data_IF_582737900496
#
_entry.id   IF_582737900496
#
_cell.length_a   1.000
_cell.length_b   1.000
_cell.length_c   1.000
_cell.angle_alpha   90.00
_cell.angle_beta   90.00
_cell.angle_gamma   90.00
#
_symmetry.space_group_name_H-M   'P 1'
#
loop_
_entity.id
_entity.type
_entity.pdbx_description
1 polymer ?
#
# COMPACT_ATOMS: atom_id res chain seq x y z
N UNK A 1 -13.62 -17.84 50.26
CA UNK A 1 -13.31 -19.01 49.37
C UNK A 1 -13.88 -18.87 48.67
N UNK A 2 -14.44 -18.99 47.25
CA UNK A 2 -15.44 -19.15 45.89
C UNK A 2 -15.97 -17.88 46.02
N UNK A 3 -16.27 -17.47 44.63
CA UNK A 3 -15.80 -17.77 43.64
C UNK A 3 -15.66 -16.74 42.20
N UNK A 4 -15.04 -16.27 41.51
CA UNK A 4 -15.02 -15.42 40.10
C UNK A 4 -14.87 -15.75 39.22
N UNK A 5 -15.35 -16.01 37.98
CA UNK A 5 -15.16 -16.40 36.97
C UNK A 5 -14.74 -15.90 36.04
N UNK A 6 -13.89 -16.49 35.13
CA UNK A 6 -13.00 -15.60 34.13
C UNK A 6 -13.58 -15.86 33.15
N UNK A 7 -14.23 -14.41 32.47
CA UNK A 7 -14.73 -14.78 31.37
C UNK A 7 -13.61 -14.10 30.44
N UNK A 8 -13.24 -14.86 29.72
CA UNK A 8 -12.22 -14.26 28.79
C UNK A 8 -12.89 -14.28 27.37
N UNK A 9 -12.89 -12.76 27.06
CA UNK A 9 -13.48 -12.05 25.59
C UNK A 9 -12.11 -11.92 24.94
N UNK A 10 -11.54 -12.61 24.27
CA UNK A 10 -10.60 -12.89 23.27
C UNK A 10 -10.37 -11.87 22.20
N UNK A 11 -10.56 -10.55 22.42
CA UNK A 11 -10.04 -9.96 21.29
C UNK A 11 -8.73 -10.29 20.85
N UNK A 12 -8.63 -10.73 19.68
CA UNK A 12 -8.01 -11.18 18.82
C UNK A 12 -7.45 -10.68 17.92
N UNK A 13 -7.22 -9.27 17.68
CA UNK A 13 -7.13 -8.41 16.20
C UNK A 13 -5.54 -7.90 17.36
N UNK A 14 -4.23 -8.12 15.61
CA UNK A 14 -3.36 -6.98 15.69
C UNK A 14 -2.37 -7.92 15.00
N UNK A 15 -2.40 -7.52 13.58
CA UNK A 15 -1.56 -8.24 12.39
C UNK A 15 -1.06 -9.91 11.87
N UNK A 16 -1.07 -10.41 11.11
CA UNK A 16 -1.11 -11.55 10.47
C UNK A 16 -0.18 -12.22 11.81
N UNK A 17 -1.00 -12.96 12.64
CA UNK A 17 -0.10 -13.89 13.60
C UNK A 17 0.25 -14.79 12.64
N UNK A 18 1.00 -15.77 13.70
CA UNK A 18 1.67 -17.02 13.10
C UNK A 18 0.87 -18.04 12.45
N UNK A 19 -0.50 -18.15 13.02
CA UNK A 19 -1.94 -18.78 11.97
C UNK A 19 -2.68 -18.00 11.05
N UNK A 20 -2.17 -16.33 11.12
CA UNK A 20 -2.40 -15.69 9.42
C UNK A 20 -1.62 -16.17 8.53
N UNK A 21 -0.18 -15.70 8.93
CA UNK A 21 0.90 -15.76 8.18
C UNK A 21 0.90 -17.89 7.52
N UNK A 22 0.53 -18.46 8.00
CA UNK A 22 0.26 -20.28 7.50
C UNK A 22 -0.71 -19.86 6.55
N UNK A 23 -2.14 -19.31 7.21
CA UNK A 23 -3.24 -18.62 6.42
C UNK A 23 -3.26 -18.33 4.43
N UNK A 24 -2.40 -17.59 4.94
CA UNK A 24 -1.95 -16.35 3.75
C UNK A 24 -1.10 -17.44 2.76
N UNK A 25 -0.09 -17.98 3.53
CA UNK A 25 0.74 -18.85 2.54
C UNK A 25 -0.08 -20.04 1.75
N UNK A 26 -0.88 -20.67 2.41
CA UNK A 26 -1.81 -21.68 2.02
C UNK A 26 -2.81 -21.23 0.96
N UNK A 27 -3.34 -20.15 1.09
CA UNK A 27 -4.11 -19.44 0.16
C UNK A 27 -3.15 -19.02 -0.93
N UNK A 28 -2.01 -18.38 -0.92
CA UNK A 28 -1.01 -18.02 -1.83
C UNK A 28 -0.65 -19.22 -2.36
N UNK A 29 -1.01 -20.40 -2.08
CA UNK A 29 -0.45 -21.52 -3.13
C UNK A 29 -1.55 -22.05 -3.67
N UNK A 30 -2.76 -21.96 -3.36
CA UNK A 30 -4.31 -22.51 -3.94
C UNK A 30 -3.87 -21.35 -4.87
N UNK A 31 -4.09 -20.00 -4.77
CA UNK A 31 -4.13 -19.07 -6.11
C UNK A 31 -2.96 -19.64 -7.05
N UNK A 32 -1.84 -19.60 -6.45
CA UNK A 32 -0.39 -20.47 -7.74
C UNK A 32 -1.04 -21.25 -8.49
N UNK A 33 -1.72 -22.30 -7.65
CA UNK A 33 -2.44 -23.29 -8.88
C UNK A 33 -3.76 -23.20 -9.70
N UNK A 34 -3.81 -21.98 -9.82
CA UNK A 34 -5.16 -21.19 -10.78
C UNK A 34 -4.58 -20.95 -12.18
N UNK A 35 -5.20 -21.31 -13.29
CA UNK A 35 -4.54 -20.69 -14.53
C UNK A 35 -5.33 -19.36 -14.76
N UNK A 36 -6.61 -18.58 -14.10
CA UNK A 36 -6.76 -17.51 -14.14
C UNK A 36 -7.48 -17.17 -12.31
N UNK A 37 -7.38 -16.54 -11.83
CA UNK A 37 -7.18 -16.12 -10.59
C UNK A 37 -8.98 -15.49 -10.39
N UNK A 38 -9.75 -15.60 -9.32
CA UNK A 38 -10.99 -14.69 -9.30
C UNK A 38 -11.42 -14.16 -8.41
N UNK A 39 -11.94 -12.88 -8.72
CA UNK A 39 -11.69 -11.85 -7.52
C UNK A 39 -12.52 -12.52 -6.26
N UNK A 40 -12.43 -12.25 -4.77
CA UNK A 40 -13.21 -12.62 -3.82
C UNK A 40 -14.82 -12.37 -3.55
N UNK A 41 -15.42 -12.64 -3.13
CA UNK A 41 -16.92 -12.68 -3.50
C UNK A 41 -17.12 -11.54 -2.47
N UNK A 42 -18.01 -10.38 -1.83
CA UNK A 42 -18.14 -9.43 -1.23
C UNK A 42 -17.91 -8.26 -0.78
N UNK A 43 -16.42 -7.95 -1.43
CA UNK A 43 -15.36 -6.82 -1.05
C UNK A 43 -16.39 -5.77 -1.13
N UNK A 44 -16.91 -5.36 -2.03
CA UNK A 44 -17.75 -4.18 -1.84
C UNK A 44 -18.46 -3.64 -0.37
N UNK A 45 -19.11 -4.62 0.20
CA UNK A 45 -19.46 -4.91 2.01
C UNK A 45 -18.60 -4.51 2.97
N UNK A 46 -17.58 -5.02 2.87
CA UNK A 46 -16.52 -5.52 4.04
C UNK A 46 -16.02 -3.74 4.58
N UNK A 47 -15.87 -3.33 3.42
CA UNK A 47 -15.15 -1.78 3.90
C UNK A 47 -15.94 -0.89 3.97
N UNK A 48 -16.92 -0.31 5.10
CA UNK A 48 -17.53 0.54 5.72
C UNK A 48 -16.71 0.94 6.47
N UNK A 49 -17.06 2.40 7.13
CA UNK A 49 -15.96 3.36 7.23
C UNK A 49 -16.45 3.11 9.50
N UNK A 50 -15.62 2.89 10.14
CA UNK A 50 -15.80 3.48 11.52
C UNK A 50 -14.71 4.27 12.26
N UNK A 51 -15.33 5.53 12.80
CA UNK A 51 -14.86 6.10 13.95
C UNK A 51 -13.14 6.47 14.80
N UNK A 52 -12.97 7.66 14.88
CA UNK A 52 -12.16 7.84 16.50
C UNK A 52 -12.82 9.29 16.93
N UNK A 53 -12.62 10.04 18.17
CA UNK A 53 -12.65 10.91 18.63
C UNK A 53 -11.72 11.43 19.00
N UNK A 54 -10.77 11.97 18.17
CA UNK A 54 -9.67 13.29 19.20
C UNK A 54 -9.14 14.46 18.28
N UNK A 55 -8.55 15.18 18.56
CA UNK A 55 -7.86 16.47 17.72
C UNK A 55 -6.47 16.27 17.13
N UNK A 56 -6.40 16.68 16.43
CA UNK A 56 -4.37 16.58 15.79
C UNK A 56 -3.77 16.60 16.77
N UNK A 57 -3.21 17.77 17.64
CA UNK A 57 -2.78 17.45 18.77
C UNK A 57 -2.89 16.74 19.61
N UNK A 58 -4.14 16.36 20.14
CA UNK A 58 -4.17 15.24 21.16
C UNK A 58 -3.81 13.83 20.32
N UNK A 59 -3.86 13.67 18.97
CA UNK A 59 -4.10 12.50 18.19
C UNK A 59 -1.99 12.24 18.14
N UNK A 60 -1.76 13.41 17.87
CA UNK A 60 -0.11 13.26 18.04
C UNK A 60 0.68 13.30 18.53
N UNK A 61 -0.17 14.04 19.65
CA UNK A 61 0.55 13.71 21.03
C UNK A 61 0.37 12.39 21.71
N UNK A 62 -0.38 11.40 21.62
CA UNK A 62 -0.97 10.41 22.20
C UNK A 62 -0.29 9.62 21.51
N UNK A 63 -0.62 9.09 20.21
CA UNK A 63 0.12 8.46 19.61
C UNK A 63 1.44 8.73 19.09
N UNK A 64 2.21 10.18 19.00
CA UNK A 64 3.68 10.04 19.14
C UNK A 64 4.29 10.12 20.09
N UNK A 65 4.14 10.86 20.59
CA UNK A 65 5.13 11.41 21.93
C UNK A 65 4.89 10.10 22.84
N UNK A 66 4.06 9.28 23.30
CA UNK A 66 3.81 8.80 24.15
C UNK A 66 3.76 6.95 23.98
N UNK A 67 3.93 7.11 22.83
CA UNK A 67 3.93 5.47 21.85
C UNK A 67 4.64 5.02 21.15
N UNK A 68 5.01 6.02 19.93
CA UNK A 68 5.81 5.85 19.08
C UNK A 68 7.19 6.20 19.36
N UNK A 69 7.14 7.43 19.92
CA UNK A 69 9.06 7.97 20.81
C UNK A 69 9.47 6.92 21.15
N UNK A 70 9.14 5.89 22.05
CA UNK A 70 10.07 4.77 22.33
C UNK A 70 10.39 3.91 21.35
N UNK A 71 9.68 3.90 20.41
CA UNK A 71 10.05 2.77 19.16
C UNK A 71 11.16 2.89 17.88
N UNK A 72 10.53 4.46 17.60
CA UNK A 72 11.35 5.32 16.49
C UNK A 72 12.24 5.12 16.15
N UNK A 73 12.80 4.35 15.18
CA UNK A 73 14.29 3.98 14.35
C UNK A 73 14.55 5.05 13.85
N UNK A 74 14.07 6.60 13.90
CA UNK A 74 14.50 7.66 13.15
C UNK A 74 15.25 8.53 14.29
N UNK A 75 15.01 8.56 15.19
CA UNK A 75 14.90 9.42 16.71
C UNK A 75 16.65 9.50 17.37
N UNK A 76 16.89 10.52 16.63
CA UNK A 76 18.17 11.33 17.18
C UNK A 76 19.09 11.97 18.49
N UNK A 77 18.08 11.92 19.39
CA UNK A 77 18.09 11.99 21.09
C UNK A 77 18.38 10.58 21.46
N UNK A 78 19.78 10.62 22.06
CA UNK A 78 20.07 9.39 23.20
C UNK A 78 19.19 9.49 24.38
N UNK A 79 18.47 8.17 24.60
CA UNK A 79 18.54 7.32 25.18
C UNK A 79 17.83 5.92 25.22
N UNK A 80 18.18 5.13 23.95
CA UNK A 80 17.37 3.98 24.14
C UNK A 80 17.15 3.33 25.43
N UNK A 81 16.28 3.75 26.04
CA UNK A 81 15.99 2.37 27.17
C UNK A 81 15.80 0.89 25.85
N UNK A 82 16.60 -0.07 27.20
CA UNK A 82 17.23 -1.37 26.32
C UNK A 82 15.90 -2.22 26.87
N UNK A 83 14.58 -1.70 25.47
CA UNK A 83 13.50 -2.40 25.50
C UNK A 83 13.99 -3.77 25.16
N UNK A 84 13.53 -4.79 25.75
CA UNK A 84 13.63 -6.53 25.01
C UNK A 84 12.67 -6.35 23.77
N UNK A 85 13.05 -7.62 23.13
CA UNK A 85 12.51 -7.11 21.64
C UNK A 85 10.66 -8.01 21.87
N UNK A 86 10.58 -8.31 22.97
CA UNK A 86 9.30 -9.09 23.00
C UNK A 86 8.46 -7.61 23.88
N UNK A 87 9.40 -7.03 24.67
CA UNK A 87 8.66 -5.74 24.24
C UNK A 87 8.03 -4.63 23.63
N UNK A 88 8.83 -4.58 23.12
CA UNK A 88 9.28 -3.66 21.41
C UNK A 88 8.09 -4.01 20.59
N UNK A 89 7.70 -5.71 20.35
CA UNK A 89 6.49 -6.43 19.37
C UNK A 89 5.52 -5.61 20.25
N UNK A 90 5.39 -5.80 21.63
CA UNK A 90 3.82 -5.27 22.00
C UNK A 90 3.86 -3.60 22.29
N UNK A 91 4.36 -2.80 22.48
CA UNK A 91 4.36 -1.91 21.91
C UNK A 91 4.06 -1.23 20.33
N UNK A 92 4.93 -2.12 19.57
CA UNK A 92 4.41 -1.80 18.33
C UNK A 92 2.67 -2.07 18.06
N UNK A 93 2.62 -3.10 18.23
CA UNK A 93 1.36 -4.11 18.48
C UNK A 93 -0.09 -2.82 18.95
N UNK A 94 0.30 -2.39 19.51
CA UNK A 94 -0.45 -1.21 20.55
C UNK A 94 -0.42 -0.01 19.25
N UNK A 95 0.69 0.54 19.16
CA UNK A 95 0.99 1.55 18.46
C UNK A 95 0.01 1.38 16.87
N UNK A 96 0.00 0.34 16.37
CA UNK A 96 -0.73 -0.50 15.12
C UNK A 96 -2.73 -0.56 15.86
N UNK A 97 -2.51 -1.08 16.72
CA UNK A 97 -3.85 -0.92 17.38
C UNK A 97 -4.37 0.88 17.36
N UNK A 98 -3.69 1.51 17.47
CA UNK A 98 -4.12 2.66 17.96
C UNK A 98 -3.98 3.08 16.78
N UNK A 99 -3.55 2.88 15.97
CA UNK A 99 -3.55 3.57 14.20
C UNK A 99 -4.42 3.50 13.75
N UNK A 100 -5.02 2.08 13.55
CA UNK A 100 -6.23 1.78 12.99
C UNK A 100 -6.82 2.22 12.83
N UNK A 101 -8.02 2.99 13.45
CA UNK A 101 -9.09 3.87 13.55
C UNK A 101 -8.99 5.15 13.32
N UNK A 102 -7.46 5.52 13.14
CA UNK A 102 -6.67 6.95 12.53
C UNK A 102 -6.63 6.44 11.10
N UNK A 103 -6.47 5.70 10.59
CA UNK A 103 -6.36 5.22 9.33
C UNK A 103 -7.38 4.96 8.64
N UNK A 104 -8.66 4.26 9.42
CA UNK A 104 -10.26 4.62 8.83
C UNK A 104 -10.77 5.98 8.98
N UNK A 105 -10.33 6.79 9.46
CA UNK A 105 -10.70 8.21 9.55
C UNK A 105 -10.14 9.24 8.25
N UNK A 106 -8.77 8.66 7.31
CA UNK A 106 -8.30 8.84 6.31
C UNK A 106 -8.60 8.13 5.37
N UNK A 107 -9.96 7.38 5.74
CA UNK A 107 -10.42 6.57 4.27
C UNK A 107 -9.12 5.67 3.74
N UNK A 108 -8.13 5.05 4.52
CA UNK A 108 -7.29 3.79 4.02
C UNK A 108 -8.18 2.51 4.48
N UNK A 109 -8.19 1.89 3.50
CA UNK A 109 -8.90 0.24 4.10
C UNK A 109 -7.46 -1.04 3.98
N UNK A 110 -7.70 -1.51 5.36
CA UNK A 110 -6.91 -2.58 5.22
C UNK A 110 -7.14 -3.60 4.14
N UNK A 111 -6.06 -4.09 3.78
CA UNK A 111 -5.92 -4.89 2.55
C UNK A 111 -6.71 -6.32 3.00
N UNK A 112 -7.67 -7.28 2.64
CA UNK A 112 -7.56 -8.21 2.54
C UNK A 112 -6.42 -9.12 2.42
N UNK A 113 -6.58 -10.68 3.06
CA UNK A 113 -5.50 -11.42 2.61
C UNK A 113 -5.39 -11.82 1.93
N UNK A 114 -6.80 -12.18 1.27
CA UNK A 114 -6.68 -12.99 -0.36
C UNK A 114 -6.53 -12.30 -1.07
N UNK A 115 -6.80 -10.36 -1.38
CA UNK A 115 -6.49 -9.64 -1.89
C UNK A 115 -4.69 -9.46 -1.65
N UNK A 116 -4.13 -9.25 -0.98
CA UNK A 116 -2.72 -9.29 -0.18
C UNK A 116 -2.23 -10.56 -1.14
N UNK A 117 -2.32 -11.81 -0.89
CA UNK A 117 -1.98 -13.12 -1.28
C UNK A 117 -1.87 -13.30 -2.49
N UNK A 118 -2.81 -12.48 -4.07
CA UNK A 118 -3.27 -11.72 -5.18
C UNK A 118 -2.23 -11.24 -5.37
N UNK A 119 -1.95 -9.95 -4.71
CA UNK A 119 -0.63 -8.95 -5.23
C UNK A 119 0.67 -9.22 -5.15
N UNK A 120 0.78 -10.28 -4.01
CA UNK A 120 2.48 -10.59 -3.80
C UNK A 120 2.84 -11.93 -4.77
N UNK A 121 1.52 -12.53 -5.74
CA UNK A 121 1.85 -13.81 -6.69
C UNK A 121 2.29 -12.97 -7.87
N UNK A 122 0.82 -12.40 -8.42
CA UNK A 122 0.59 -12.26 -9.89
C UNK A 122 1.80 -10.92 -10.27
N UNK A 123 2.44 -11.42 -10.68
CA UNK A 123 3.81 -10.27 -11.67
C UNK A 123 3.49 -9.70 -12.95
N UNK A 124 3.16 -8.96 -13.16
CA UNK A 124 2.59 -8.10 -14.64
C UNK A 124 3.85 -8.31 -15.41
N UNK A 125 3.53 -8.79 -16.90
CA UNK A 125 4.64 -9.34 -18.07
C UNK A 125 5.51 -7.66 -18.41
N UNK A 126 4.81 -6.93 -17.78
CA UNK A 126 5.27 -5.59 -18.47
C UNK A 126 6.45 -4.32 -17.36
N UNK A 127 6.23 -5.31 -16.26
CA UNK A 127 7.15 -5.25 -15.02
C UNK A 127 8.47 -5.51 -15.34
N UNK A 128 9.69 -4.48 -15.56
CA UNK A 128 11.02 -4.88 -16.03
C UNK A 128 11.92 -5.53 -15.16
N UNK A 129 11.54 -5.70 -13.53
CA UNK A 129 11.46 -6.09 -11.80
C UNK A 129 10.83 -6.84 -11.34
N UNK A 130 10.99 -7.75 -11.51
CA UNK A 130 9.86 -8.83 -10.87
C UNK A 130 10.97 -9.54 -9.43
N UNK A 131 10.19 -9.03 -8.50
CA UNK A 131 10.66 -9.40 -6.78
C UNK A 131 10.15 -10.85 -6.56
N UNK A 132 10.63 -11.21 -5.24
CA UNK A 132 9.73 -12.39 -4.86
C UNK A 132 10.29 -12.26 -3.13
N UNK A 133 8.75 -12.68 -2.36
CA UNK A 133 9.09 -12.32 -0.98
C UNK A 133 8.97 -13.10 -0.37
N UNK A 134 10.32 -13.23 0.70
CA UNK A 134 10.06 -14.52 1.73
C UNK A 134 9.57 -14.23 2.86
N UNK A 135 7.79 -14.87 2.91
CA UNK A 135 7.22 -14.38 3.81
C UNK A 135 8.18 -14.44 5.60
N UNK A 136 8.71 -15.63 5.39
CA UNK A 136 9.49 -16.58 6.50
C UNK A 136 10.53 -15.58 7.05
N UNK A 137 10.50 -14.18 6.51
CA UNK A 137 11.73 -12.94 6.54
C UNK A 137 10.91 -12.47 8.07
N UNK A 138 9.80 -12.37 7.78
CA UNK A 138 8.42 -11.29 8.67
C UNK A 138 7.94 -11.58 9.58
N UNK A 139 7.66 -10.71 10.93
CA UNK A 139 7.34 -11.10 11.90
C UNK A 139 5.99 -10.84 12.14
N UNK A 140 5.56 -9.59 11.23
CA UNK A 140 4.30 -9.14 10.52
C UNK A 140 3.91 -8.27 8.95
N UNK A 141 3.33 -8.68 8.27
CA UNK A 141 3.22 -7.21 7.49
C UNK A 141 1.37 -7.13 7.17
N UNK A 142 1.29 -5.24 7.41
CA UNK A 142 -0.10 -5.17 7.17
C UNK A 142 0.13 -4.41 5.93
N UNK A 143 -0.92 -4.43 5.08
CA UNK A 143 -1.10 -3.49 4.03
C UNK A 143 -2.78 -2.42 4.04
N UNK A 144 -2.55 -0.91 4.08
CA UNK A 144 -3.95 -0.57 3.52
C UNK A 144 -4.09 0.02 3.01
N UNK A 145 -4.70 0.12 1.93
CA UNK A 145 -4.93 1.30 0.47
C UNK A 145 -5.87 2.23 0.71
N UNK A 146 -5.70 3.43 -0.41
CA UNK A 146 -6.57 4.81 -0.06
C UNK A 146 -6.92 4.61 -1.55
N UNK A 147 -7.85 4.14 -1.82
CA UNK A 147 -8.82 4.48 -3.53
C UNK A 147 -8.31 3.33 -4.65
N UNK A 148 -9.15 3.21 -5.64
CA UNK A 148 -8.79 2.86 -6.57
C UNK A 148 -8.78 3.73 -7.94
N UNK A 149 -7.57 3.47 -8.70
CA UNK A 149 -7.77 3.96 -10.25
C UNK A 149 -7.50 3.17 -10.73
N UNK A 150 -7.73 3.61 -12.37
CA UNK A 150 -7.71 2.23 -13.82
C UNK A 150 -7.06 3.71 -14.63
N UNK A 151 -6.07 3.25 -15.23
CA UNK A 151 -5.13 4.34 -16.20
C UNK A 151 -3.81 3.84 -16.96
N UNK A 152 -3.53 4.63 -17.38
CA UNK A 152 -1.70 4.13 -18.11
C UNK A 152 -0.90 4.77 -16.73
N UNK A 153 -0.19 3.52 -16.36
CA UNK A 153 0.74 4.01 -15.28
C UNK A 153 2.03 4.83 -16.21
N UNK A 154 1.97 5.59 -15.72
CA UNK A 154 3.57 6.53 -16.24
C UNK A 154 4.85 5.66 -15.54
N UNK A 155 5.24 4.36 -16.22
CA UNK A 155 6.33 4.45 -16.20
C UNK A 155 7.53 5.15 -16.32
N UNK A 156 8.28 5.73 -15.23
CA UNK A 156 8.50 7.00 -15.36
C UNK A 156 10.32 6.80 -15.76
N UNK A 157 10.63 5.13 -15.88
CA UNK A 157 12.05 4.75 -16.15
C UNK A 157 12.11 3.92 -17.62
N UNK A 158 10.74 4.25 -18.00
CA UNK A 158 10.77 3.66 -19.94
C UNK A 158 11.72 4.39 -20.46
N UNK A 159 12.58 4.51 -21.06
CA UNK A 159 13.80 5.12 -21.73
C UNK A 159 13.17 5.61 -23.03
N UNK A 160 13.03 6.81 -24.14
CA UNK A 160 12.64 6.68 -25.23
C UNK A 160 13.06 5.65 -25.72
N UNK A 161 13.69 4.90 -25.54
CA UNK A 161 14.11 3.79 -26.71
C UNK A 161 13.37 2.54 -26.60
N UNK A 162 12.62 2.42 -25.15
CA UNK A 162 11.76 1.21 -25.03
C UNK A 162 10.49 1.57 -25.09
N UNK A 163 10.37 2.96 -25.82
CA UNK A 163 8.47 3.10 -25.48
C UNK A 163 8.73 2.89 -27.31
N UNK A 164 9.63 2.20 -27.74
CA UNK A 164 9.86 2.11 -29.55
C UNK A 164 10.26 0.02 -29.13
N UNK A 165 9.11 -0.07 -29.77
CA UNK A 165 9.52 -1.88 -29.98
C UNK A 165 10.78 -2.17 -31.04
N UNK A 166 10.85 -3.36 -31.10
CA UNK A 166 11.92 -3.67 -31.82
C UNK A 166 11.52 -3.39 -33.07
N UNK A 167 10.59 -2.94 -33.85
CA UNK A 167 9.31 -2.85 -35.39
C UNK A 167 9.35 -1.27 -34.81
N UNK A 168 9.04 -0.21 -33.81
CA UNK A 168 9.74 1.26 -33.95
C UNK A 168 7.87 1.18 -33.48
N UNK A 169 7.34 0.27 -33.59
CA UNK A 169 5.86 0.15 -32.99
C UNK A 169 6.02 1.32 -31.43
N UNK A 170 5.34 2.58 -31.40
CA UNK A 170 5.12 3.28 -30.01
C UNK A 170 4.49 2.13 -28.95
N UNK A 171 4.53 1.56 -28.20
CA UNK A 171 4.40 0.65 -26.90
C UNK A 171 3.26 1.74 -26.26
N UNK A 172 1.83 1.73 -26.21
CA UNK A 172 0.77 1.97 -25.83
C UNK A 172 0.89 1.71 -24.70
N UNK A 173 0.96 2.20 -23.25
CA UNK A 173 1.11 1.68 -21.84
C UNK A 173 -0.14 1.17 -21.73
N UNK A 174 -0.64 -0.12 -21.33
CA UNK A 174 -1.64 -1.03 -20.94
C UNK A 174 -2.65 0.04 -19.62
N UNK A 175 -3.45 -0.02 -19.45
CA UNK A 175 -4.42 0.91 -18.73
C UNK A 175 -4.50 -0.48 -17.84
N UNK A 176 -3.99 0.00 -16.24
CA UNK A 176 -3.90 -1.06 -14.84
C UNK A 176 -4.58 -0.23 -14.02
N UNK A 177 -4.98 -1.04 -13.05
CA UNK A 177 -5.09 -0.26 -11.86
C UNK A 177 -4.29 -0.42 -10.75
N UNK A 178 -4.50 0.68 -9.85
CA UNK A 178 -3.72 1.27 -9.49
C UNK A 178 -4.09 1.89 -7.97
N UNK A 179 -3.60 1.58 -6.41
CA UNK A 179 -3.80 2.62 -5.66
C UNK A 179 -3.15 3.85 -5.43
N UNK A 180 -4.08 4.63 -5.28
CA UNK A 180 -3.51 6.20 -5.31
C UNK A 180 -2.48 6.18 -4.60
N UNK A 181 -2.60 5.78 -3.08
CA UNK A 181 -1.70 5.58 -2.12
C UNK A 181 -2.06 4.21 -0.91
N UNK A 182 -0.60 3.83 -1.02
CA UNK A 182 -0.33 2.19 0.15
C UNK A 182 0.34 2.59 1.39
N UNK A 183 -0.19 2.35 2.39
CA UNK A 183 0.61 2.31 3.46
C UNK A 183 1.33 0.26 3.99
N UNK A 184 2.35 0.61 4.24
CA UNK A 184 2.69 -0.97 4.44
C UNK A 184 3.45 -0.38 6.14
N UNK A 185 2.98 -1.63 7.37
CA UNK A 185 3.96 -1.77 8.32
C UNK A 185 4.37 -3.14 8.29
N UNK A 186 5.39 -3.43 8.31
CA UNK A 186 6.51 -4.65 8.06
C UNK A 186 7.18 -4.63 9.79
N UNK A 187 7.60 -5.85 10.24
CA UNK A 187 8.13 -5.93 10.91
C UNK A 187 9.05 -7.11 10.22
N UNK A 188 10.76 -6.82 10.40
CA UNK A 188 11.43 -8.16 10.16
C UNK A 188 11.48 -8.83 11.36
N UNK A 189 12.28 -9.91 11.42
CA UNK A 189 12.59 -10.73 12.54
C UNK A 189 14.02 -9.88 12.85
N UNK A 190 13.81 -10.31 13.81
CA UNK A 190 14.83 -9.96 15.31
C UNK A 190 15.60 -8.13 14.66
N UNK A 191 14.33 -7.02 13.99
CA UNK A 191 14.03 -5.98 13.38
C UNK A 191 13.43 -4.67 14.40
N UNK A 192 13.19 -3.55 13.92
CA UNK A 192 12.04 -3.18 14.25
C UNK A 192 11.17 -2.89 13.23
N UNK A 193 10.36 -2.47 13.64
CA UNK A 193 8.54 -1.79 12.41
C UNK A 193 8.78 -0.83 11.71
N UNK A 194 8.57 -0.72 10.54
CA UNK A 194 9.30 -0.09 9.58
C UNK A 194 7.64 0.42 8.67
N UNK A 195 7.14 1.84 8.75
CA UNK A 195 6.29 2.09 8.68
C UNK A 195 6.69 2.81 7.44
N UNK A 196 5.92 3.13 6.31
CA UNK A 196 6.13 3.75 4.72
C UNK A 196 4.62 4.02 3.78
N UNK A 197 4.37 4.80 3.61
CA UNK A 197 3.40 5.81 2.76
C UNK A 197 3.93 5.61 1.27
N UNK A 198 3.41 5.11 0.50
CA UNK A 198 3.89 5.07 -1.38
C UNK A 198 2.53 5.67 -2.18
N UNK A 199 3.01 6.46 -3.33
CA UNK A 199 1.56 6.91 -4.01
C UNK A 199 1.62 5.97 -5.61
N UNK A 200 0.70 6.37 -6.03
CA UNK A 200 0.51 5.32 -7.55
C UNK A 200 0.86 4.35 -7.24
N UNK A 201 0.65 3.23 -6.59
CA UNK A 201 1.35 1.39 -6.59
C UNK A 201 0.16 1.01 -7.46
N UNK A 202 0.94 -0.30 -8.69
CA UNK A 202 0.22 -0.53 -9.31
C UNK A 202 -0.69 -2.37 -8.15
N UNK A 203 -1.40 -2.63 -8.55
CA UNK A 203 -1.72 -3.52 -7.51
C UNK A 203 -0.97 -5.02 -7.43
N UNK A 204 -0.59 -5.51 -8.60
CA UNK A 204 0.68 -6.30 -9.19
C UNK A 204 1.84 -5.84 -8.30
N UNK A 205 2.08 -5.01 -8.10
CA UNK A 205 2.92 -4.47 -7.58
C UNK A 205 3.46 -4.39 -5.89
N UNK A 206 2.56 -5.01 -5.29
CA UNK A 206 3.17 -4.64 -3.59
C UNK A 206 4.26 -5.02 -3.23
N UNK A 207 4.42 -6.32 -3.52
CA UNK A 207 5.62 -7.04 -3.07
C UNK A 207 6.77 -5.98 -3.22
N UNK A 208 6.99 -5.09 -4.09
CA UNK A 208 8.07 -4.34 -4.21
C UNK A 208 8.13 -3.28 -3.05
N UNK A 209 7.17 -3.03 -2.34
CA UNK A 209 7.20 -2.25 -1.69
C UNK A 209 7.77 -2.72 -0.13
N UNK A 210 8.06 -3.81 -0.15
CA UNK A 210 8.76 -4.96 1.00
C UNK A 210 9.78 -4.08 1.58
N UNK A 211 10.50 -4.24 2.69
CA UNK A 211 11.99 -4.24 3.19
C UNK A 211 12.96 -5.09 2.52
N UNK A 212 12.86 -6.48 2.65
CA UNK A 212 13.08 -7.53 2.57
C UNK A 212 12.83 -8.12 1.07
N UNK A 213 13.50 -7.92 0.00
CA UNK A 213 13.24 -8.63 -1.46
C UNK A 213 14.09 -8.93 -2.00
N UNK A 214 14.20 -10.14 -2.87
CA UNK A 214 15.08 -10.35 -4.03
C UNK A 214 14.44 -10.50 -5.04
N UNK A 215 15.00 -9.34 -6.17
CA UNK A 215 14.97 -9.36 -7.30
C UNK A 215 15.49 -10.59 -8.18
N UNK A 216 14.04 -10.86 -8.76
CA UNK A 216 14.21 -12.23 -9.65
C UNK A 216 14.05 -12.00 -11.02
N UNK A 217 14.92 -12.32 -11.18
CA UNK A 217 15.26 -12.25 -12.89
C UNK A 217 14.20 -13.16 -14.26
N UNK A 218 13.77 -12.79 -15.01
CA UNK A 218 12.55 -13.30 -15.44
C UNK A 218 13.17 -14.45 -16.84
N UNK A 219 12.86 -15.60 -16.74
CA UNK A 219 12.94 -16.96 -17.07
C UNK A 219 13.73 -16.69 -18.21
N UNK A 220 12.84 -16.12 -18.79
CA UNK A 220 12.43 -15.42 -20.42
C UNK A 220 13.73 -14.72 -20.89
N UNK A 221 13.72 -13.79 -20.26
CA UNK A 221 15.06 -12.54 -20.49
C UNK A 221 16.38 -13.19 -20.05
N UNK A 222 16.47 -14.10 -19.11
CA UNK A 222 17.81 -15.25 -18.69
C UNK A 222 18.33 -16.05 -19.75
N UNK A 223 17.23 -16.60 -20.36
CA UNK A 223 17.18 -17.65 -21.67
C UNK A 223 17.98 -16.53 -22.94
N UNK A 224 16.95 -15.38 -22.95
CA UNK A 224 17.62 -14.34 -24.36
C UNK A 224 18.95 -14.32 -24.16
N UNK A 225 19.24 -13.50 -23.09
CA UNK A 225 20.56 -13.19 -22.60
C UNK A 225 21.87 -14.25 -22.73
N UNK A 226 21.27 -15.53 -22.40
CA UNK A 226 22.25 -16.50 -22.39
C UNK A 226 22.92 -16.82 -23.71
N UNK A 227 21.25 -16.71 -24.69
CA UNK A 227 21.69 -17.56 -26.52
C UNK A 227 22.50 -16.04 -26.59
N UNK A 228 22.38 -14.78 -26.70
CA UNK A 228 23.15 -13.59 -27.56
C UNK A 228 24.61 -14.15 -26.95
N UNK A 229 24.44 -14.34 -25.31
CA UNK A 229 25.69 -14.51 -24.97
C UNK A 229 26.64 -15.36 -25.46
N UNK A 230 25.68 -16.80 -26.17
CA UNK A 230 26.33 -17.50 -26.79
C UNK A 230 26.53 -17.86 -28.28
N UNK A 231 25.97 -17.05 -28.75
CA UNK A 231 25.46 -16.78 -30.22
C UNK A 231 26.42 -15.47 -30.47
N UNK A 232 26.87 -14.44 -30.20
CA UNK A 232 28.19 -13.44 -30.10
C UNK A 232 29.54 -14.27 -29.86
N UNK A 233 29.71 -15.15 -28.46
CA UNK A 233 30.72 -15.80 -28.12
C UNK A 233 31.43 -16.68 -29.22
N UNK A 234 30.61 -17.61 -30.08
CA UNK A 234 30.64 -18.05 -30.86
C UNK A 234 30.62 -17.63 -32.21
N UNK A 235 30.66 -16.43 -32.79
CA UNK A 235 30.84 -15.48 -33.75
C UNK A 235 32.10 -15.04 -33.47
N UNK A 236 32.83 -14.70 -32.46
CA UNK A 236 34.09 -13.99 -31.98
C UNK A 236 34.69 -15.13 -31.88
N UNK A 237 34.21 -16.75 -31.55
CA UNK A 237 35.51 -17.68 -31.79
C UNK A 237 35.66 -17.38 -33.01
N UNK A 238 34.81 -18.05 -34.18
CA UNK A 238 35.11 -18.07 -35.59
C UNK A 238 36.34 -17.25 -36.13
N UNK A 239 35.41 -15.49 -35.80
CA UNK A 239 36.34 -14.82 -36.33
C UNK A 239 37.66 -14.58 -36.10
N UNK A 240 37.60 -14.34 -34.62
CA UNK A 240 39.12 -14.32 -34.41
C UNK A 240 40.33 -15.51 -34.13
N UNK A 241 39.53 -16.80 -33.77
CA UNK A 241 40.28 -17.77 -33.55
C UNK A 241 40.88 -18.60 -34.97
N UNK A 242 40.21 -17.97 -35.77
CA UNK A 242 40.34 -18.46 -37.12
C UNK A 242 41.78 -17.58 -37.98
N UNK A 243 41.83 -16.29 -37.24
CA UNK A 243 43.31 -15.49 -37.04
C UNK A 243 44.05 -16.04 -36.71
N UNK A 244 44.06 -16.35 -35.57
CA UNK A 244 45.19 -16.66 -34.18
C UNK A 244 45.90 -18.17 -34.57
N UNK A 245 44.71 -19.23 -35.13
CA UNK A 245 45.27 -20.38 -35.56
C UNK A 245 46.25 -19.99 -36.80
N UNK A 246 45.40 -19.43 -37.53
CA UNK A 246 46.39 -19.06 -39.21
C UNK A 246 47.38 -18.53 -38.72
N UNK A 247 47.83 -17.20 -37.87
CA UNK A 247 48.99 -16.37 -38.14
C UNK A 247 49.63 -16.69 -36.64
N UNK A 248 48.88 -17.55 -35.91
CA UNK A 248 50.22 -16.89 -34.61
C UNK A 248 50.59 -18.40 -34.04
N UNK A 249 50.64 -20.13 -34.92
CA UNK A 249 50.56 -21.06 -34.24
C UNK A 249 50.93 -21.51 -32.86
N UNK A 250 49.50 -20.90 -32.28
CA UNK A 250 49.14 -21.05 -30.62
C UNK A 250 48.50 -22.50 -30.97
N UNK A 251 48.38 -23.04 -29.35
CA UNK A 251 48.17 -24.64 -29.69
C UNK A 251 46.81 -24.21 -29.11
N UNK A 252 45.59 -25.31 -29.39
CA UNK A 252 44.06 -25.26 -29.69
C UNK A 252 44.04 -24.97 -28.51
N UNK A 253 44.85 -25.86 -27.13
CA UNK A 253 43.95 -25.91 -25.84
C UNK A 253 44.23 -24.56 -25.38
N UNK A 254 45.44 -23.64 -25.66
CA UNK A 254 45.92 -22.20 -24.89
C UNK A 254 44.78 -21.42 -25.41
N UNK A 255 44.33 -21.29 -26.46
CA UNK A 255 43.63 -20.57 -27.59
C UNK A 255 42.01 -20.86 -26.54
N UNK A 256 41.73 -22.29 -26.43
CA UNK A 256 40.38 -22.37 -25.81
C UNK A 256 40.51 -21.73 -24.28
N UNK A 257 41.27 -21.96 -23.56
CA UNK A 257 41.48 -21.49 -21.98
C UNK A 257 41.03 -19.99 -22.22
N UNK A 258 42.11 -19.26 -23.02
CA UNK A 258 41.87 -17.92 -23.07
C UNK A 258 40.58 -17.45 -23.32
N UNK A 259 40.06 -18.10 -24.67
CA UNK A 259 38.15 -17.54 -25.30
C UNK A 259 37.87 -18.01 -23.60
N UNK A 260 37.92 -18.86 -23.11
CA UNK A 260 37.17 -19.49 -22.03
C UNK A 260 37.07 -18.43 -20.39
N UNK A 261 38.02 -18.38 -20.47
CA UNK A 261 38.23 -16.70 -19.71
C UNK A 261 38.11 -15.40 -20.22
N UNK A 262 38.01 -15.00 -20.96
CA UNK A 262 37.32 -13.50 -22.08
C UNK A 262 35.88 -14.24 -21.84
N UNK A 263 35.24 -14.98 -22.31
CA UNK A 263 33.88 -15.47 -22.13
C UNK A 263 33.15 -15.17 -20.81
N UNK A 264 33.65 -15.89 -20.18
CA UNK A 264 33.87 -15.83 -18.59
C UNK A 264 33.70 -14.63 -17.89
N UNK A 265 34.83 -13.53 -18.05
CA UNK A 265 34.28 -11.99 -17.84
C UNK A 265 33.46 -11.24 -18.56
N UNK A 266 33.37 -11.20 -19.93
CA UNK A 266 31.86 -10.89 -20.78
C UNK A 266 30.68 -11.20 -20.11
N UNK A 267 30.34 -12.56 -19.55
CA UNK A 267 29.41 -13.20 -19.18
C UNK A 267 28.83 -12.03 -17.57
N UNK A 268 30.37 -12.34 -16.33
CA UNK A 268 30.29 -11.56 -15.60
C UNK A 268 29.84 -9.95 -15.78
N UNK A 269 30.49 -9.43 -16.40
CA UNK A 269 30.14 -8.08 -16.54
C UNK A 269 28.83 -7.72 -17.43
N UNK A 270 27.75 -9.04 -18.28
CA UNK A 270 26.78 -8.52 -18.60
C UNK A 270 26.02 -8.62 -17.53
N UNK A 271 26.32 -9.61 -17.12
CA UNK A 271 24.68 -10.34 -15.65
C UNK A 271 25.35 -9.35 -14.50
N UNK A 272 25.94 -8.86 -13.97
CA UNK A 272 27.08 -7.37 -12.65
C UNK A 272 26.18 -6.45 -13.48
N UNK A 273 26.22 -5.75 -14.74
CA UNK A 273 25.52 -4.41 -15.29
C UNK A 273 24.27 -4.54 -15.10
N UNK A 274 23.66 -5.76 -15.59
CA UNK A 274 22.37 -5.93 -15.40
C UNK A 274 21.21 -6.11 -13.74
N UNK A 275 21.81 -6.90 -13.35
CA UNK A 275 21.80 -6.70 -11.78
C UNK A 275 21.65 -5.54 -11.40
N UNK A 276 22.75 -4.42 -11.44
CA UNK A 276 22.88 -3.37 -10.68
C UNK A 276 21.76 -2.20 -11.84
N UNK A 277 21.60 -2.58 -12.78
CA UNK A 277 20.37 -1.86 -13.44
C UNK A 277 18.94 -1.90 -12.87
N UNK A 278 18.85 -3.53 -13.05
CA UNK A 278 17.33 -3.95 -12.00
C UNK A 278 17.32 -3.20 -10.84
N UNK A 279 18.14 -3.51 -10.00
CA UNK A 279 18.28 -2.84 -8.35
C UNK A 279 18.03 -1.27 -8.37
N UNK A 280 18.34 -0.60 -9.57
CA UNK A 280 18.53 0.71 -9.37
C UNK A 280 17.30 1.20 -9.79
N UNK A 281 16.74 1.07 -10.70
CA UNK A 281 15.17 0.84 -11.12
C UNK A 281 14.00 0.42 -9.88
N UNK A 282 14.40 -0.20 -9.17
CA UNK A 282 13.51 -0.44 -8.28
C UNK A 282 13.47 0.57 -7.44
N UNK A 283 14.98 1.42 -6.57
CA UNK A 283 15.24 1.90 -5.80
C UNK A 283 14.72 3.43 -6.56
N UNK A 284 14.43 3.72 -7.53
CA UNK A 284 14.22 4.76 -8.21
C UNK A 284 12.27 4.96 -7.79
N UNK A 285 11.86 3.77 -8.47
CA UNK A 285 10.41 3.42 -8.05
C UNK A 285 10.09 3.98 -6.59
N UNK A 286 11.10 2.80 -5.80
CA UNK A 286 10.77 3.31 -4.34
C UNK A 286 10.82 4.83 -3.94
N UNK A 287 11.91 5.34 -3.71
CA UNK A 287 12.31 6.95 -4.12
C UNK A 287 10.90 7.95 -4.63
N UNK A 288 10.92 7.81 -5.91
CA UNK A 288 9.57 8.68 -6.18
C UNK A 288 8.18 8.37 -5.55
N UNK A 289 7.74 7.20 -5.29
CA UNK A 289 6.57 6.95 -4.96
C UNK A 289 6.96 7.03 -3.45
N UNK A 290 7.83 6.82 -2.59
CA UNK A 290 8.00 6.71 -1.05
C UNK A 290 7.37 8.43 -0.65
N UNK A 291 6.55 8.45 -0.02
CA UNK A 291 5.46 9.59 0.40
C UNK A 291 5.86 10.76 1.70
N UNK A 292 5.62 9.39 2.79
CA UNK A 292 6.28 9.41 4.23
C UNK A 292 6.56 8.44 4.89
N UNK A 293 7.93 8.47 5.76
CA UNK A 293 8.27 7.23 6.65
C UNK A 293 8.09 7.56 8.05
N UNK A 294 8.08 6.59 8.69
CA UNK A 294 7.77 6.37 9.91
C UNK A 294 7.16 7.46 10.74
N UNK A 295 7.66 8.59 11.62
CA UNK A 295 6.74 9.43 12.24
C UNK A 295 6.11 10.33 11.79
N UNK A 296 6.52 10.84 10.25
CA UNK A 296 6.30 11.73 9.40
C UNK A 296 5.17 11.05 8.72
N UNK A 297 4.97 9.69 8.48
CA UNK A 297 3.47 9.47 8.43
C UNK A 297 2.64 9.44 9.00
N UNK A 298 2.48 9.11 10.95
CA UNK A 298 1.80 9.21 11.90
C UNK A 298 1.28 11.14 11.30
N UNK A 299 2.12 11.95 11.71
CA UNK A 299 1.43 13.19 11.03
C UNK A 299 0.81 13.40 9.98
N UNK A 300 1.30 12.52 8.63
CA UNK A 300 0.93 12.83 7.55
C UNK A 300 -0.82 12.48 7.64
N UNK A 301 -1.15 11.25 8.47
CA UNK A 301 -2.11 10.42 8.91
C UNK A 301 -2.99 11.05 9.62
N UNK A 302 -2.76 11.98 10.86
CA UNK A 302 -3.59 13.23 11.31
C UNK A 302 -4.04 14.12 10.58
N UNK A 303 -3.18 15.14 9.59
CA UNK A 303 -3.74 15.46 9.03
C UNK A 303 -4.36 15.40 8.03
N UNK A 304 -4.42 14.32 7.05
CA UNK A 304 -5.43 13.96 6.48
C UNK A 304 -6.75 13.02 7.15
N UNK A 305 -6.75 12.26 8.05
CA UNK A 305 -8.01 12.43 8.57
C UNK A 305 -8.77 13.70 9.24
N UNK A 306 -7.95 14.67 9.43
CA UNK A 306 -8.32 16.16 10.29
C UNK A 306 -9.32 16.89 8.78
N UNK A 307 -8.54 16.40 7.92
CA UNK A 307 -9.15 16.88 6.52
C UNK A 307 -9.99 16.55 5.73
N UNK A 308 -10.19 15.07 5.87
CA UNK A 308 -11.07 14.05 5.30
C UNK A 308 -12.31 14.72 6.61
N UNK A 309 -12.23 14.93 8.00
CA UNK A 309 -13.47 15.37 8.72
C UNK A 309 -13.62 16.58 8.34
N UNK A 310 -13.02 17.52 8.27
CA UNK A 310 -13.29 19.16 7.82
C UNK A 310 -14.12 18.87 6.72
N UNK A 311 -14.25 18.24 5.40
CA UNK A 311 -15.05 17.88 4.43
C UNK A 311 -16.35 17.68 5.02
N UNK A 312 -16.45 16.51 6.01
CA UNK A 312 -17.86 16.51 6.26
C UNK A 312 -18.76 17.37 7.02
N UNK A 313 -17.91 18.31 7.93
CA UNK A 313 -18.04 19.34 8.45
C UNK A 313 -19.19 19.85 8.07
N UNK A 314 -18.14 20.64 6.91
CA UNK A 314 -18.66 21.71 5.41
C UNK A 314 -19.97 21.15 4.99
N UNK A 315 -20.18 19.67 4.74
CA UNK A 315 -20.91 19.38 3.83
C UNK A 315 -22.70 19.76 4.91
N UNK A 316 -21.97 18.32 6.09
CA UNK A 316 -23.32 18.76 7.12
C UNK A 316 -23.74 20.02 7.36
N UNK A 317 -23.36 21.15 7.59
CA UNK A 317 -23.56 22.19 7.63
C UNK A 317 -24.14 23.04 6.66
N UNK A 318 -23.48 22.78 5.67
CA UNK A 318 -24.34 22.91 4.63
C UNK A 318 -25.56 22.64 4.45
N UNK A 319 -25.86 21.35 4.42
CA UNK A 319 -27.42 20.60 4.17
C UNK A 319 -28.24 21.28 5.68
N UNK A 320 -27.96 21.20 6.80
CA UNK A 320 -28.32 21.76 7.79
C UNK A 320 -29.15 23.09 7.37
N UNK A 321 -27.94 23.75 6.98
CA UNK A 321 -28.35 25.05 6.78
C UNK A 321 -29.61 25.87 5.48
N UNK A 322 -29.37 24.55 4.65
CA UNK A 322 -30.24 24.41 3.14
C UNK A 322 -31.95 24.04 4.05
N UNK A 323 -31.88 23.23 4.74
CA UNK A 323 -32.90 22.42 5.54
C UNK A 323 -33.58 23.75 6.55
N UNK A 324 -32.61 24.46 7.40
CA UNK A 324 -33.69 25.46 8.15
C UNK A 324 -34.09 26.85 7.03
N UNK A 325 -32.87 27.30 5.96
CA UNK A 325 -33.93 28.07 4.68
C UNK A 325 -34.92 27.81 4.33
N UNK A 326 -35.22 26.62 3.83
CA UNK A 326 -36.43 25.72 3.26
C UNK A 326 -37.76 25.78 4.63
N UNK A 327 -37.50 25.79 5.75
CA UNK A 327 -38.22 25.60 6.59
C UNK A 327 -38.73 26.90 7.19
N UNK A 328 -38.31 28.00 6.62
CA UNK A 328 -38.62 29.48 6.74
C UNK A 328 -39.32 30.32 6.12
N UNK A 329 -39.45 29.06 4.62
CA UNK A 329 -40.40 30.12 3.98
C UNK A 329 -41.61 29.22 3.86
N UNK A 330 -42.38 30.91 3.76
CA UNK A 330 -44.19 30.85 4.43
C UNK A 330 -44.83 30.08 3.10
N UNK A 331 -45.14 28.52 3.45
CA UNK A 331 -45.73 27.99 2.33
C UNK A 331 -47.11 26.95 3.37
N UNK A 332 -48.15 27.00 3.00
CA UNK A 332 -49.33 26.11 4.35
C UNK A 332 -49.20 25.16 4.58
N UNK A 333 -49.61 25.07 5.90
CA UNK A 333 -49.58 24.05 6.81
C UNK A 333 -49.83 22.67 6.62
N UNK A 334 -50.24 22.27 5.82
CA UNK A 334 -50.66 20.74 5.61
C UNK A 334 -50.02 19.12 5.40
N UNK A 335 -48.82 19.83 5.32
CA UNK A 335 -48.16 18.44 5.52
C UNK A 335 -46.64 18.51 6.23
N UNK A 336 -46.94 18.79 7.72
CA UNK A 336 -46.02 18.58 8.43
C UNK A 336 -46.19 17.07 8.77
N UNK A 337 -45.44 15.97 8.13
CA UNK A 337 -45.28 14.74 8.54
C UNK A 337 -44.40 14.61 9.15
N UNK A 338 -44.41 14.34 10.44
CA UNK A 338 -43.50 14.15 11.75
C UNK A 338 -43.01 12.79 11.10
N UNK A 339 -42.23 12.86 10.39
CA UNK A 339 -41.01 11.75 9.92
C UNK A 339 -39.95 12.04 11.86
N UNK A 340 -40.14 10.84 12.48
CA UNK A 340 -39.33 10.70 13.81
C UNK A 340 -37.89 9.69 13.26
N UNK A 341 -37.66 10.26 12.18
CA UNK A 341 -36.14 9.89 11.44
C UNK A 341 -34.77 10.82 12.33
N UNK A 342 -34.22 10.35 12.69
CA UNK A 342 -32.91 10.66 13.65
C UNK A 342 -32.60 12.04 12.50
N UNK A 343 -32.69 13.12 12.98
CA UNK A 343 -32.34 14.70 12.02
C UNK A 343 -30.46 14.30 11.32
N UNK A 344 -30.05 13.88 12.30
CA UNK A 344 -28.30 12.97 11.56
C UNK A 344 -28.80 11.85 10.51
N UNK A 345 -29.65 11.15 10.73
CA UNK A 345 -29.82 9.92 9.12
C UNK A 345 -30.14 10.70 8.18
N UNK A 346 -31.23 11.79 8.47
CA UNK A 346 -32.06 12.65 7.41
C UNK A 346 -30.65 13.63 6.08
N UNK A 347 -30.08 14.21 7.57
CA UNK A 347 -28.41 14.83 6.47
C UNK A 347 -27.69 13.79 5.96
N UNK A 348 -27.59 12.69 6.79
CA UNK A 348 -26.83 11.75 6.06
C UNK A 348 -27.18 10.98 4.52
N UNK A 349 -28.43 10.80 4.57
CA UNK A 349 -29.17 10.31 2.92
C UNK A 349 -28.79 11.80 2.09
N UNK A 350 -29.05 12.35 2.54
CA UNK A 350 -29.35 13.65 1.82
C UNK A 350 -27.63 13.83 0.89
N UNK A 351 -27.05 13.95 1.96
CA UNK A 351 -25.64 14.39 1.11
C UNK A 351 -25.02 12.86 0.97
N UNK A 352 -25.81 11.54 1.26
CA UNK A 352 -24.95 10.58 0.24
C UNK A 352 -25.86 10.47 -0.62
N UNK A 353 -26.94 10.89 -1.31
CA UNK A 353 -27.47 11.21 -2.80
C UNK A 353 -26.97 11.96 -3.64
N UNK A 354 -26.38 13.14 -2.97
CA UNK A 354 -25.83 14.23 -3.74
C UNK A 354 -24.52 13.99 -3.90
N UNK A 355 -23.98 13.00 -3.13
CA UNK A 355 -22.60 12.91 -3.10
C UNK A 355 -22.30 11.87 -4.29
N UNK A 356 -23.50 10.77 -4.41
CA UNK A 356 -23.59 10.30 -5.71
C UNK A 356 -24.29 10.54 -6.59
N UNK A 357 -24.81 11.39 -6.62
CA UNK A 357 -25.31 12.32 -8.03
C UNK A 357 -24.22 13.47 -8.55
N UNK A 358 -23.67 13.64 -8.15
CA UNK A 358 -22.14 14.15 -8.68
C UNK A 358 -20.62 13.66 -8.68
N UNK A 359 -20.58 12.44 -8.38
CA UNK A 359 -19.14 11.99 -8.51
C UNK A 359 -19.66 10.86 -9.06
N UNK A 360 -21.02 10.23 -9.07
CA UNK A 360 -21.20 8.51 -9.49
C UNK A 360 -20.22 7.43 -8.71
N UNK A 361 -19.66 7.79 -7.14
CA UNK A 361 -19.23 6.94 -6.56
C UNK A 361 -20.38 6.98 -5.12
N UNK A 362 -20.53 5.73 -4.67
CA UNK A 362 -21.07 5.33 -3.33
C UNK A 362 -20.13 5.61 -2.16
N UNK A 363 -20.30 6.86 -1.27
CA UNK A 363 -19.57 7.21 -0.51
C UNK A 363 -20.47 6.96 0.66
N UNK A 364 -19.98 6.75 1.85
CA UNK A 364 -20.36 6.46 2.73
C UNK A 364 -20.20 8.20 3.88
N UNK A 365 -21.32 8.45 4.60
CA UNK A 365 -21.04 9.84 5.31
C UNK A 365 -20.94 9.23 6.23
N UNK A 366 -20.41 9.87 7.54
CA UNK A 366 -20.27 10.33 8.74
C UNK A 366 -20.96 11.22 9.21
N UNK A 367 -22.14 11.43 9.27
CA UNK A 367 -22.77 12.84 9.19
C UNK A 367 -23.12 12.72 11.31
N UNK A 368 -22.72 11.79 11.73
CA UNK A 368 -22.98 11.81 13.53
C UNK A 368 -21.96 12.12 13.69
N UNK A 369 -20.52 12.08 13.35
CA UNK A 369 -19.73 12.88 13.75
C UNK A 369 -19.47 14.52 13.35
N UNK A 370 -19.92 14.71 12.36
CA UNK A 370 -19.80 16.02 11.56
C UNK A 370 -20.69 16.75 12.58
N UNK A 371 -21.89 16.23 12.88
CA UNK A 371 -23.08 16.82 13.30
C UNK A 371 -22.32 17.13 15.34
N UNK A 372 -22.15 16.25 15.67
CA UNK A 372 -21.56 16.32 17.33
C UNK A 372 -20.34 17.93 16.73
N UNK A 373 -19.74 17.31 16.14
CA UNK A 373 -18.51 18.59 15.91
C UNK A 373 -19.32 19.99 15.91
N UNK A 374 -20.07 19.96 15.46
CA UNK A 374 -20.88 21.13 15.04
C UNK A 374 -21.43 21.67 16.09
N UNK A 375 -22.29 20.93 17.02
CA UNK A 375 -22.40 20.84 18.27
C UNK A 375 -21.89 21.61 19.20
N UNK A 376 -20.58 20.81 19.35
CA UNK A 376 -19.58 21.40 20.22
C UNK A 376 -18.76 22.87 19.78
N UNK A 377 -19.21 23.20 18.65
CA UNK A 377 -18.94 24.22 17.78
C UNK A 377 -19.52 25.46 18.32
N UNK A 378 -21.10 25.36 18.87
CA UNK A 378 -21.87 26.05 19.10
C UNK A 378 -22.61 27.15 17.77
N UNK A 379 -22.26 26.34 17.09
CA UNK A 379 -23.21 26.90 15.49
C UNK A 379 -24.51 26.79 15.72
N UNK A 380 -24.79 27.95 15.87
CA UNK A 380 -26.65 27.96 15.73
C UNK A 380 -27.09 27.65 14.23
N UNK A 381 -27.62 26.76 14.10
CA UNK A 381 -28.54 25.48 13.03
C UNK A 381 -28.62 24.36 13.55
N UNK A 382 -27.69 23.62 14.50
CA UNK A 382 -27.83 22.06 14.91
C UNK A 382 -29.25 22.50 15.76
N UNK A 383 -30.46 22.32 15.52
CA UNK A 383 -31.70 22.23 16.86
C UNK A 383 -30.93 21.95 18.19
N UNK A 384 -31.40 22.83 19.07
CA UNK A 384 -31.32 22.36 20.40
C UNK A 384 -32.43 21.53 20.34
N UNK A 385 -32.70 19.91 20.67
CA UNK A 385 -33.71 19.55 21.31
C UNK A 385 -33.69 19.55 23.02
N UNK A 386 -34.57 20.80 22.98
CA UNK A 386 -35.15 21.35 24.70
C UNK A 386 -35.63 19.90 25.21
N UNK A 387 -34.61 19.07 26.20
CA UNK A 387 -35.40 18.37 26.45
C UNK A 387 -36.19 19.03 27.86
N UNK A 388 -37.72 18.97 27.76
CA UNK A 388 -38.43 18.67 28.93
C UNK A 388 -38.61 17.79 29.70
#
# INVERSE_FOLDING_TARGET
>A
MLSITRLALGNKIIGLSLRGKASLAATMVKYRRMRKPTEPQNWAVDYQEKYIPFSKSQLVEALVKKHYTPIDPDRDTLQEFCLTDAERLMKEQKVLAMMEPLLDQANFNKLSEEALAYALIVNHPHDEVQVTVNLDQYEYITFWALGQRIGPLRVMAATRAERTGLFGTARIPADRHYFKRVIVAARTKNSHLVLKCFKDIPLEGLEQLLPLVKVRTSIFHRALLNTMLVVSGLALFVNVGMVVLSDLKIGTTTLLFLFAALMAFRAWKVFGQRRNIHSLELVHMLYYRSTSNNSELLDALTLRAQEEHAKEVILAHSFLLQHHQQQQQPLPKETRVETDSNPVEHVRKQVEAWLHLRSGLEINFCAERACQHLKELGVKGAAHPVIG
#
